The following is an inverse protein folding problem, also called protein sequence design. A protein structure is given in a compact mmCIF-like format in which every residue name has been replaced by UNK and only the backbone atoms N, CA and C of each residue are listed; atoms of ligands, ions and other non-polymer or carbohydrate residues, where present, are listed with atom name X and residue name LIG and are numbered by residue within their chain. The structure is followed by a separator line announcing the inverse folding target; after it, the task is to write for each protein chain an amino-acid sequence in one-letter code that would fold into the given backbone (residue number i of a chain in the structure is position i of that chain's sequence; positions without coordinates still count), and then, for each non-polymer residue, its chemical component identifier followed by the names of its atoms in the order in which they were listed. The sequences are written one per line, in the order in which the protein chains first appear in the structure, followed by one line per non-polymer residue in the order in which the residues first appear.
data_IF_853870439434
#
_entry.id   IF_853870439434
#
_cell.length_a   1.000
_cell.length_b   1.000
_cell.length_c   1.000
_cell.angle_alpha   90.00
_cell.angle_beta   90.00
_cell.angle_gamma   90.00
#
_symmetry.space_group_name_H-M   'P 1'
#
loop_
_entity.id
_entity.type
_entity.pdbx_description
1 polymer ?
#
# COMPACT_ATOMS: atom_id res chain seq x y z
N UNK A 1 30.43 5.76 -12.76
CA UNK A 1 29.82 6.07 -13.91
C UNK A 1 29.85 3.97 -14.26
N UNK A 2 29.09 3.78 -14.20
CA UNK A 2 28.75 2.57 -15.28
C UNK A 2 27.35 2.79 -16.27
N UNK A 3 28.11 1.91 -17.42
CA UNK A 3 26.86 1.22 -18.51
C UNK A 3 26.26 0.27 -18.27
N UNK A 4 25.13 0.47 -18.00
CA UNK A 4 23.91 -1.09 -18.15
C UNK A 4 23.10 -1.04 -19.43
N UNK A 5 23.20 -1.85 -19.69
CA UNK A 5 21.92 -2.74 -20.64
C UNK A 5 21.25 -3.95 -20.03
N UNK A 6 20.17 -4.14 -20.12
CA UNK A 6 19.16 -5.40 -19.78
C UNK A 6 19.22 -6.05 -21.06
N UNK A 7 19.38 -7.64 -20.34
CA UNK A 7 19.10 -8.33 -21.41
C UNK A 7 17.84 -9.11 -21.06
N UNK A 8 16.82 -9.20 -21.67
CA UNK A 8 15.68 -9.93 -21.68
C UNK A 8 15.87 -11.92 -22.07
N UNK A 9 14.99 -12.22 -21.28
CA UNK A 9 15.06 -13.68 -21.49
C UNK A 9 15.27 -14.15 -22.86
N UNK A 10 14.43 -13.40 -23.72
CA UNK A 10 14.16 -13.98 -25.36
C UNK A 10 16.12 -13.65 -26.17
N UNK A 11 16.76 -13.19 -25.49
CA UNK A 11 18.29 -12.64 -26.09
C UNK A 11 17.66 -10.95 -26.22
N UNK A 12 17.55 -10.55 -26.20
CA UNK A 12 16.75 -8.74 -26.82
C UNK A 12 17.15 -8.11 -25.59
N UNK A 13 18.29 -6.97 -26.11
CA UNK A 13 18.76 -6.18 -25.41
C UNK A 13 18.39 -4.76 -25.48
N UNK A 14 18.17 -4.27 -24.31
CA UNK A 14 17.25 -2.96 -23.94
C UNK A 14 18.42 -1.78 -24.39
N UNK A 15 17.51 -0.39 -24.94
CA UNK A 15 19.03 0.58 -24.92
C UNK A 15 19.97 0.99 -23.42
N UNK A 16 20.75 0.73 -24.18
CA UNK A 16 21.71 1.12 -23.01
C UNK A 16 21.72 2.64 -22.31
N UNK A 17 22.03 2.11 -20.90
CA UNK A 17 21.58 3.24 -19.95
C UNK A 17 23.06 3.72 -19.07
N UNK A 18 23.56 5.13 -19.14
CA UNK A 18 23.77 5.40 -18.48
C UNK A 18 24.10 6.08 -16.95
N UNK A 19 24.61 5.28 -15.91
CA UNK A 19 24.29 5.99 -14.65
C UNK A 19 25.29 6.50 -13.49
N UNK A 20 25.16 7.86 -13.30
CA UNK A 20 26.44 8.51 -12.68
C UNK A 20 26.30 8.15 -11.17
N UNK A 21 27.12 8.01 -10.29
CA UNK A 21 27.44 8.32 -8.89
C UNK A 21 28.09 9.27 -8.49
N UNK A 22 28.23 9.96 -7.41
CA UNK A 22 28.99 10.63 -6.83
C UNK A 22 29.23 9.72 -5.73
N UNK A 23 29.30 9.08 -5.65
CA UNK A 23 29.58 8.24 -4.33
C UNK A 23 30.97 7.09 -5.22
N UNK A 24 32.08 7.33 -4.91
CA UNK A 24 33.08 6.83 -5.86
C UNK A 24 33.39 5.06 -5.11
N UNK A 25 32.90 5.16 -3.78
CA UNK A 25 33.03 4.03 -2.94
C UNK A 25 31.89 2.76 -3.53
N UNK A 26 30.90 3.09 -3.85
CA UNK A 26 30.09 2.12 -4.59
C UNK A 26 30.68 1.25 -5.82
N UNK A 27 30.15 -0.12 -5.73
CA UNK A 27 30.30 -1.02 -6.83
C UNK A 27 28.95 -0.75 -8.04
N UNK A 28 29.85 -0.92 -9.02
CA UNK A 28 28.58 -0.93 -10.49
C UNK A 28 27.23 -1.71 -10.05
N UNK A 29 27.73 -2.96 -9.77
CA UNK A 29 26.17 -3.53 -9.62
C UNK A 29 25.21 -2.66 -8.16
N UNK A 30 25.84 -2.35 -7.17
CA UNK A 30 25.21 -1.22 -6.09
C UNK A 30 24.49 0.06 -6.96
N UNK A 31 25.34 0.76 -8.03
CA UNK A 31 24.50 1.66 -8.50
C UNK A 31 23.96 1.11 -8.99
N UNK A 32 23.18 0.18 -9.70
CA UNK A 32 22.60 -0.30 -10.95
C UNK A 32 21.22 -0.96 -9.80
N UNK A 33 21.87 -1.06 -8.63
CA UNK A 33 20.33 -1.79 -7.72
C UNK A 33 19.77 -0.49 -7.35
N UNK A 34 20.73 0.79 -7.03
CA UNK A 34 20.64 1.70 -5.98
C UNK A 34 19.28 2.28 -7.35
N UNK A 35 19.71 2.79 -8.91
CA UNK A 35 18.78 3.31 -9.76
C UNK A 35 17.94 2.76 -9.78
N UNK A 36 17.58 1.01 -10.02
CA UNK A 36 16.40 0.34 -9.88
C UNK A 36 15.64 0.82 -8.74
N UNK A 37 15.53 1.09 -7.95
CA UNK A 37 14.77 1.66 -6.72
C UNK A 37 14.20 3.17 -7.13
N UNK A 38 14.27 3.49 -8.06
CA UNK A 38 13.98 4.93 -8.35
C UNK A 38 12.17 4.62 -8.79
N UNK A 39 11.86 3.43 -9.60
CA UNK A 39 10.85 2.94 -9.80
C UNK A 39 9.94 2.99 -8.97
N UNK A 40 10.45 2.71 -7.65
CA UNK A 40 9.36 2.73 -6.64
C UNK A 40 9.02 3.84 -6.22
N UNK A 41 9.21 4.90 -6.45
CA UNK A 41 8.83 6.19 -6.60
C UNK A 41 7.93 6.77 -7.40
N UNK A 42 8.19 6.44 -8.50
CA UNK A 42 7.03 6.32 -9.53
C UNK A 42 5.87 5.60 -9.44
N UNK A 43 6.09 4.37 -9.15
CA UNK A 43 4.64 3.50 -8.85
C UNK A 43 4.10 4.43 -7.84
N UNK A 44 4.79 4.70 -6.28
CA UNK A 44 4.07 5.10 -5.04
C UNK A 44 3.36 6.58 -5.72
N UNK A 45 3.63 7.36 -6.53
CA UNK A 45 3.02 8.39 -6.98
C UNK A 45 1.54 8.12 -8.58
N UNK A 46 2.27 7.17 -8.99
CA UNK A 46 0.78 6.94 -9.83
C UNK A 46 -0.19 5.82 -8.75
N UNK A 47 -0.05 5.09 -7.59
CA UNK A 47 -0.55 4.41 -6.75
C UNK A 47 -1.61 5.84 -5.92
N UNK A 48 -0.46 6.57 -4.96
CA UNK A 48 -1.60 7.80 -5.01
C UNK A 48 -2.25 8.73 -5.70
N UNK A 49 -1.98 8.81 -6.52
CA UNK A 49 -3.04 9.82 -7.48
C UNK A 49 -4.56 8.72 -8.29
N UNK A 50 -4.17 7.55 -8.56
CA UNK A 50 -5.36 6.74 -9.00
C UNK A 50 -5.51 5.49 -8.54
N UNK A 51 -5.23 5.77 -7.36
CA UNK A 51 -5.65 4.76 -6.31
C UNK A 51 -6.48 5.09 -5.01
N UNK A 52 -5.65 6.17 -4.26
CA UNK A 52 -5.56 6.79 -3.05
C UNK A 52 -6.51 7.80 -3.08
N UNK A 53 -6.59 8.54 -4.29
CA UNK A 53 -7.87 10.20 -4.12
C UNK A 53 -6.40 10.81 -4.73
N UNK A 54 -5.83 10.84 -4.70
CA UNK A 54 -4.76 12.20 -4.27
C UNK A 54 -5.05 13.51 -4.68
N UNK A 55 -6.45 13.15 -6.54
CA UNK A 55 -6.52 13.91 -6.87
C UNK A 55 -8.08 14.42 -7.11
N UNK A 56 -8.63 13.98 -5.67
CA UNK A 56 -10.04 13.90 -5.47
C UNK A 56 -10.35 15.14 -4.32
N UNK A 57 -9.16 15.82 -4.37
CA UNK A 57 -10.05 17.21 -2.82
C UNK A 57 -10.60 18.01 -3.43
N UNK A 58 -11.65 18.70 -3.09
CA UNK A 58 -12.70 19.54 -3.91
C UNK A 58 -12.10 20.89 -3.33
N UNK A 59 -11.86 21.10 -2.04
CA UNK A 59 -10.92 22.28 -2.01
C UNK A 59 -9.57 22.48 -2.53
N UNK A 60 -9.34 23.75 -2.54
CA UNK A 60 -7.59 23.88 -2.88
C UNK A 60 -6.90 24.64 -2.48
N UNK A 61 -7.41 25.07 -0.89
CA UNK A 61 -6.64 26.22 -0.11
C UNK A 61 -5.16 25.19 0.63
N UNK A 62 -4.45 25.84 0.33
CA UNK A 62 -2.72 25.35 0.95
C UNK A 62 -3.16 24.72 1.91
N UNK A 63 -3.85 24.94 3.39
CA UNK A 63 -3.58 24.27 3.96
C UNK A 63 -4.58 22.51 4.40
N UNK A 64 -5.28 22.72 3.42
CA UNK A 64 -6.19 21.41 3.41
C UNK A 64 -5.28 20.67 2.05
N UNK A 65 -4.78 21.22 1.05
CA UNK A 65 -3.97 20.36 0.63
C UNK A 65 -3.11 19.59 0.94
N UNK A 66 -1.93 20.26 2.23
CA UNK A 66 -0.93 19.80 2.93
C UNK A 66 -1.72 19.26 4.05
N UNK A 67 -2.67 19.13 4.66
CA UNK A 67 -3.42 18.25 5.11
C UNK A 67 -3.72 17.20 4.31
N UNK A 68 -4.46 17.33 3.53
CA UNK A 68 -5.17 16.25 2.06
C UNK A 68 -3.76 15.13 2.08
N UNK A 69 -2.50 15.64 1.68
CA UNK A 69 -1.44 14.66 0.98
C UNK A 69 -1.04 14.39 2.41
N UNK A 70 -0.77 14.59 3.32
CA UNK A 70 -0.29 13.97 4.80
C UNK A 70 -1.35 12.88 5.24
N UNK A 71 -2.48 13.10 5.24
CA UNK A 71 -3.70 11.73 5.64
C UNK A 71 -3.79 10.63 4.71
N UNK A 72 -3.74 11.60 2.89
CA UNK A 72 -3.27 10.14 2.22
C UNK A 72 -1.75 9.24 2.19
N UNK A 73 -0.75 10.31 2.86
CA UNK A 73 0.73 9.12 2.94
C UNK A 73 0.23 8.32 3.83
N UNK A 74 0.21 8.81 4.76
CA UNK A 74 -0.42 7.83 6.37
C UNK A 74 -1.24 6.89 6.00
N UNK A 75 -2.06 6.88 5.24
CA UNK A 75 -2.68 5.97 4.50
C UNK A 75 -2.67 4.56 3.83
N UNK A 76 -1.84 5.45 3.03
CA UNK A 76 -0.94 4.69 1.99
C UNK A 76 0.44 3.78 3.11
N UNK A 77 0.93 4.13 3.77
CA UNK A 77 1.85 3.58 4.70
C UNK A 77 1.42 2.41 5.34
N UNK A 78 0.22 2.58 6.07
CA UNK A 78 -0.43 2.02 7.30
C UNK A 78 -0.85 0.42 6.51
N UNK A 79 -1.09 0.39 5.00
CA UNK A 79 -1.55 -1.10 4.60
C UNK A 79 0.09 -1.56 3.91
N UNK A 80 1.17 -1.10 3.83
CA UNK A 80 2.45 -1.27 3.57
C UNK A 80 3.25 -1.81 4.52
N UNK A 81 2.65 -1.41 6.15
CA UNK A 81 3.63 -1.65 7.08
C UNK A 81 2.87 -2.91 7.70
N UNK A 82 1.47 -3.19 7.32
CA UNK A 82 0.48 -4.11 7.81
C UNK A 82 1.01 -5.49 6.93
N UNK A 83 1.15 -5.55 6.15
CA UNK A 83 1.88 -7.05 5.21
C UNK A 83 3.49 -7.09 5.15
N UNK A 84 4.39 -6.04 6.21
CA UNK A 84 5.19 -6.31 6.50
C UNK A 84 5.58 -7.20 7.79
N UNK A 85 4.45 -7.19 8.95
CA UNK A 85 4.18 -7.84 9.66
C UNK A 85 3.52 -9.32 9.83
N UNK A 86 3.61 -9.72 8.63
CA UNK A 86 2.92 -10.79 8.42
C UNK A 86 2.39 -11.69 9.50
N UNK A 87 1.73 -11.04 9.87
CA UNK A 87 0.43 -11.62 11.18
C UNK A 87 -0.48 -12.27 10.51
N UNK A 88 -1.37 -12.97 11.07
CA UNK A 88 -2.37 -14.19 11.00
C UNK A 88 -4.28 -13.03 10.23
N UNK A 89 -4.11 -12.04 11.09
CA UNK A 89 -5.31 -10.93 11.03
C UNK A 89 -4.64 -10.21 9.75
N UNK A 90 -3.13 -9.75 9.44
CA UNK A 90 -3.37 -9.02 7.82
C UNK A 90 -3.11 -10.25 6.63
N UNK A 91 -3.60 -11.41 7.08
CA UNK A 91 -3.27 -12.62 5.81
C UNK A 91 -5.48 -12.63 5.89
N UNK A 92 -5.98 -12.95 7.23
CA UNK A 92 -7.47 -12.24 7.12
C UNK A 92 -8.13 -11.59 6.91
N UNK A 93 -7.48 -10.14 6.38
CA UNK A 93 -7.90 -9.09 5.88
C UNK A 93 -8.06 -8.93 4.41
N UNK A 94 -7.01 -9.80 4.14
CA UNK A 94 -6.68 -9.96 2.72
C UNK A 94 -7.16 -11.50 1.81
N UNK A 95 -7.94 -12.12 3.04
CA UNK A 95 -8.61 -13.35 2.36
C UNK A 95 -9.90 -12.81 1.72
N UNK A 96 -10.40 -11.81 1.50
CA UNK A 96 -11.81 -11.33 0.92
C UNK A 96 -12.03 -11.80 -0.48
N UNK A 97 -11.26 -11.96 -0.98
CA UNK A 97 -11.86 -12.69 -2.43
C UNK A 97 -10.74 -13.95 -2.47
N UNK A 98 -11.88 -14.89 -2.90
CA UNK A 98 -11.67 -16.48 -2.58
C UNK A 98 -10.53 -16.90 -3.51
N UNK A 99 -10.69 -16.44 -4.83
CA UNK A 99 -10.04 -16.52 -6.26
C UNK A 99 -8.85 -16.28 -5.89
N UNK A 100 -8.16 -15.63 -5.10
CA UNK A 100 -6.85 -14.70 -4.80
C UNK A 100 -6.23 -15.13 -3.39
N UNK A 101 -6.84 -16.21 -3.12
CA UNK A 101 -6.50 -16.84 -1.67
C UNK A 101 -4.59 -17.71 -1.64
N UNK A 102 -4.44 -18.10 -3.12
CA UNK A 102 -3.15 -18.84 -3.33
C UNK A 102 -2.34 -17.67 -3.95
N UNK A 103 -2.49 -16.22 -3.89
CA UNK A 103 -1.20 -15.17 -4.22
C UNK A 103 -0.95 -14.59 -2.83
N UNK A 104 0.14 -14.21 -2.94
CA UNK A 104 0.70 -13.32 -1.67
C UNK A 104 -0.06 -11.97 -1.47
N UNK A 105 -0.05 -11.98 0.16
CA UNK A 105 -0.71 -10.67 0.29
C UNK A 105 -0.29 -9.26 -0.28
N UNK A 106 -0.46 -8.68 -0.73
CA UNK A 106 -0.44 -6.81 -1.18
C UNK A 106 -0.93 -5.94 -0.50
N UNK A 107 -0.36 -4.83 -0.21
CA UNK A 107 -1.14 -3.59 0.48
C UNK A 107 -2.14 -3.63 -0.11
N UNK A 108 -2.23 -3.37 -1.31
CA UNK A 108 -3.93 -3.06 -2.16
C UNK A 108 -4.97 -4.19 -1.78
N UNK A 109 -4.67 -5.29 -1.04
CA UNK A 109 -5.99 -6.61 -0.64
C UNK A 109 -6.06 -5.82 0.55
N UNK A 110 -5.07 -5.98 1.73
CA UNK A 110 -5.08 -5.22 3.03
C UNK A 110 -5.96 -3.80 2.95
N UNK A 111 -5.83 -3.06 1.99
CA UNK A 111 -6.54 -2.13 1.87
C UNK A 111 -7.91 -1.86 1.75
N UNK A 112 -8.25 -3.06 0.54
CA UNK A 112 -9.66 -3.30 0.49
C UNK A 112 -10.10 -4.25 1.76
N UNK A 113 -9.73 -5.08 2.35
CA UNK A 113 -9.79 -5.61 3.50
C UNK A 113 -10.51 -4.90 4.97
N UNK A 114 -9.70 -4.03 4.97
CA UNK A 114 -9.87 -3.04 5.72
C UNK A 114 -10.64 -1.75 5.54
N UNK A 115 -10.80 -1.31 4.21
CA UNK A 115 -12.18 -1.16 3.54
C UNK A 115 -13.51 -1.12 3.91
N UNK A 116 -13.69 -2.86 4.36
CA UNK A 116 -14.48 -3.93 4.59
C UNK A 116 -14.78 -3.59 5.72
N UNK A 117 -13.71 -3.72 6.21
CA UNK A 117 -13.88 -4.12 7.82
C UNK A 117 -14.56 -2.75 8.66
N UNK A 118 -13.73 -1.75 8.34
CA UNK A 118 -14.11 -0.73 8.74
C UNK A 118 -15.92 0.15 8.10
N UNK A 119 -16.21 -0.54 6.95
CA UNK A 119 -17.64 -0.20 6.64
C UNK A 119 -18.63 -1.12 7.30
N UNK A 120 -18.16 -1.74 8.19
CA UNK A 120 -18.93 -2.80 9.28
C UNK A 120 -18.75 -2.66 10.43
N UNK A 121 -17.81 -1.51 10.69
CA UNK A 121 -17.53 -1.19 12.39
C UNK A 121 -17.67 0.52 12.99
N UNK A 122 -18.80 0.47 13.46
CA UNK A 122 -19.62 1.59 14.48
C UNK A 122 -17.95 2.35 15.15
N UNK A 123 -17.81 2.88 14.09
CA UNK A 123 -16.36 3.20 15.13
C UNK A 123 -16.51 4.34 16.36
N UNK A 124 -17.72 5.07 16.19
CA UNK A 124 -18.44 6.11 17.05
C UNK A 124 -19.04 5.07 18.34
N UNK A 125 -19.24 4.19 17.94
CA UNK A 125 -19.79 2.79 19.33
C UNK A 125 -18.56 3.07 19.86
N UNK A 126 -17.44 2.82 19.03
CA UNK A 126 -16.18 2.66 20.21
C UNK A 126 -15.40 3.42 20.81
N UNK A 127 -15.75 5.19 20.81
CA UNK A 127 -15.21 6.53 21.45
C UNK A 127 -16.00 6.32 22.27
N UNK A 128 -14.91 6.12 23.66
CA UNK A 128 -15.27 6.42 25.08
C UNK A 128 -14.93 7.88 25.01
N UNK A 129 -15.83 8.81 25.38
CA UNK A 129 -15.46 10.28 25.11
C UNK A 129 -15.10 10.62 26.74
N UNK A 130 -15.48 9.53 27.90
CA UNK A 130 -14.84 9.99 29.74
C UNK A 130 -13.42 9.89 29.27
N UNK A 131 -13.10 8.58 28.50
CA UNK A 131 -11.32 8.45 29.09
C UNK A 131 -10.35 8.97 27.40
N UNK A 132 -11.73 9.25 26.17
CA UNK A 132 -10.83 10.07 25.52
C UNK A 132 -10.06 8.86 24.72
N UNK A 133 -10.74 8.08 24.47
CA UNK A 133 -9.90 6.19 24.24
C UNK A 133 -10.67 5.54 23.16
N UNK A 134 -10.62 4.52 22.37
CA UNK A 134 -11.17 3.99 22.09
C UNK A 134 -11.29 2.43 22.36
N UNK A 135 -12.33 1.99 22.54
CA UNK A 135 -12.88 0.59 23.59
C UNK A 135 -11.92 -0.45 22.43
N UNK A 136 -11.71 -1.76 23.23
CA UNK A 136 -11.62 -3.13 22.45
C UNK A 136 -12.21 -3.16 21.25
N UNK A 137 -11.97 -3.83 20.14
CA UNK A 137 -12.96 -4.29 19.63
C UNK A 137 -12.24 -5.71 19.54
N UNK A 138 -13.77 -6.66 19.48
CA UNK A 138 -13.49 -8.11 19.19
C UNK A 138 -13.10 -8.25 17.41
N UNK A 139 -12.15 -8.75 17.31
CA UNK A 139 -12.37 -9.16 15.95
C UNK A 139 -13.00 -10.22 15.86
N UNK A 140 -13.32 -10.77 14.44
CA UNK A 140 -14.21 -11.58 14.15
C UNK A 140 -13.28 -13.43 13.79
N UNK A 141 -13.97 -14.26 15.10
CA UNK A 141 -13.33 -15.12 14.95
C UNK A 141 -13.28 -15.61 14.03
N UNK A 142 -11.95 -16.70 13.67
CA UNK A 142 -11.51 -17.04 12.42
C UNK A 142 -12.28 -17.62 11.28
N UNK A 143 -13.12 -17.86 12.04
CA UNK A 143 -14.37 -18.97 11.26
C UNK A 143 -15.83 -18.17 10.31
N UNK A 144 -16.05 -16.89 10.73
CA UNK A 144 -16.83 -16.52 10.11
C UNK A 144 -15.93 -15.49 9.25
N UNK A 145 -16.48 -15.66 7.80
CA UNK A 145 -16.44 -15.32 6.58
C UNK A 145 -17.16 -13.95 6.69
N UNK A 146 -16.03 -12.64 5.99
CA UNK A 146 -17.00 -11.50 6.02
C UNK A 146 -18.33 -11.61 5.08
N UNK A 147 -19.12 -11.31 5.48
CA UNK A 147 -20.69 -11.20 5.00
C UNK A 147 -20.63 -10.69 3.69
N UNK A 148 -20.92 -11.97 2.53
CA UNK A 148 -21.01 -11.68 1.23
C UNK A 148 -22.04 -10.59 0.66
N UNK A 149 -21.94 -9.61 0.48
CA UNK A 149 -22.91 -8.94 -0.04
C UNK A 149 -23.51 -9.39 -0.98
N UNK A 150 -23.29 -10.21 -1.44
CA UNK A 150 -24.14 -10.66 -2.54
C UNK A 150 -25.73 -11.26 -2.18
N UNK A 151 -26.00 -11.45 -0.99
CA UNK A 151 -27.08 -12.34 -0.37
C UNK A 151 -27.97 -10.98 0.28
N UNK A 152 -27.99 -9.45 -0.01
CA UNK A 152 -28.70 -8.84 0.45
C UNK A 152 -29.37 -7.94 -0.39
N UNK A 153 -29.52 -8.48 -1.57
CA UNK A 153 -30.05 -7.97 -2.66
C UNK A 153 -31.81 -8.51 -3.06
#
# INVERSE_FOLDING_TARGET
MVWSQLEKEDGTRTQQCLILSTDISLSGARIILGYGRRWSIEDLFNQLKNRWGWKETWQQTRQVLHRWVQILSVSYAIPQLLVLLNDAKVTYLASFAPWRMKQPVTAGRVRQGLQRFFGHVNIRALWNPKSGKFGPHKWPVENEHPPDRAKAA
#
